data_IF_120837151337
#
_entry.id   IF_120837151337
#
_cell.length_a   1.000
_cell.length_b   1.000
_cell.length_c   1.000
_cell.angle_alpha   90.00
_cell.angle_beta   90.00
_cell.angle_gamma   90.00
#
_symmetry.space_group_name_H-M   'P 1'
#
loop_
_entity.id
_entity.type
_entity.pdbx_description
1 polymer ?
#
# COMPACT_ATOMS: atom_id res chain seq x y z
N UNK A 1 -9.88 15.37 12.18
CA UNK A 1 -9.53 15.04 11.00
C UNK A 1 -11.19 14.56 10.06
N UNK A 2 -11.05 15.37 8.71
CA UNK A 2 -12.58 15.08 7.99
C UNK A 2 -12.45 14.09 8.06
N UNK A 3 -13.61 13.23 8.29
CA UNK A 3 -14.15 12.28 8.16
C UNK A 3 -14.93 11.92 7.04
N UNK A 4 -14.42 11.20 5.50
CA UNK A 4 -14.87 10.88 4.53
C UNK A 4 -15.91 10.03 4.81
N UNK A 5 -17.14 10.09 3.67
CA UNK A 5 -18.77 10.24 3.98
C UNK A 5 -18.68 8.81 3.47
N UNK A 6 -17.64 7.98 3.93
CA UNK A 6 -17.74 6.90 3.11
C UNK A 6 -17.28 6.56 1.42
N UNK A 7 -16.90 8.00 0.66
CA UNK A 7 -17.12 7.66 -0.66
C UNK A 7 -15.62 7.95 -1.34
N UNK A 8 -15.78 6.95 -2.27
CA UNK A 8 -14.77 6.21 -2.55
C UNK A 8 -13.74 7.42 -3.04
N UNK A 9 -12.30 7.48 -2.59
CA UNK A 9 -11.31 9.23 -2.90
C UNK A 9 -10.75 8.67 -4.14
N UNK A 10 -10.40 7.55 -4.21
CA UNK A 10 -8.96 7.16 -5.12
C UNK A 10 -9.71 5.68 -6.32
N UNK A 11 -9.91 5.47 -6.91
CA UNK A 11 -10.12 4.63 -7.53
C UNK A 11 -8.94 3.65 -8.87
N UNK A 12 -8.70 2.51 -8.57
CA UNK A 12 -7.48 2.41 -9.84
C UNK A 12 -7.71 1.36 -10.64
N UNK A 13 -7.74 1.15 -11.84
CA UNK A 13 -8.10 0.09 -12.86
C UNK A 13 -7.22 -0.49 -13.96
N UNK A 14 -6.91 -1.29 -13.91
CA UNK A 14 -5.71 -1.78 -15.14
C UNK A 14 -5.87 -3.44 -14.95
N UNK A 15 -5.50 -4.08 -16.23
CA UNK A 15 -4.76 -5.85 -16.27
C UNK A 15 -4.08 -6.06 -15.18
N UNK A 16 -4.20 -6.90 -14.02
CA UNK A 16 -3.46 -7.43 -13.51
C UNK A 16 -2.06 -8.62 -13.98
N UNK A 17 -1.22 -7.91 -14.02
CA UNK A 17 0.41 -8.54 -14.55
C UNK A 17 0.54 -9.40 -14.37
N UNK A 18 1.25 -10.43 -14.47
CA UNK A 18 1.50 -11.80 -14.98
C UNK A 18 2.67 -12.16 -13.24
N UNK A 19 1.84 -12.92 -12.58
CA UNK A 19 1.75 -13.30 -11.11
C UNK A 19 3.34 -13.93 -11.17
N UNK A 20 4.54 -13.96 -10.20
CA UNK A 20 5.37 -15.40 -10.33
C UNK A 20 5.08 -15.50 -8.84
N UNK A 21 5.77 -17.21 -8.79
CA UNK A 21 5.51 -17.52 -7.25
C UNK A 21 6.94 -17.40 -7.07
N UNK A 22 7.46 -17.16 -6.04
CA UNK A 22 9.16 -17.51 -5.39
C UNK A 22 9.08 -17.81 -4.29
N UNK A 23 10.37 -18.59 -3.59
CA UNK A 23 10.79 -19.53 -2.60
C UNK A 23 10.73 -18.78 -1.06
N UNK A 24 10.29 -19.35 -0.46
CA UNK A 24 10.01 -18.84 0.83
C UNK A 24 10.92 -17.91 1.52
N UNK A 25 10.91 -16.60 2.03
CA UNK A 25 11.95 -16.34 2.58
C UNK A 25 13.13 -15.80 1.77
N UNK A 26 12.77 -15.61 0.60
CA UNK A 26 13.46 -14.51 -0.72
C UNK A 26 13.33 -12.97 -0.64
N UNK A 27 11.66 -13.53 -0.34
CA UNK A 27 11.37 -11.61 -0.41
C UNK A 27 10.90 -11.21 0.60
N UNK A 28 11.59 -10.87 2.05
CA UNK A 28 11.13 -10.45 3.05
C UNK A 28 11.33 -9.32 2.98
N UNK A 29 9.89 -8.65 3.35
CA UNK A 29 9.60 -6.94 3.39
C UNK A 29 9.89 -6.72 5.10
N UNK A 30 10.15 -5.22 6.03
CA UNK A 30 10.16 -5.29 7.00
C UNK A 30 10.18 -3.86 6.90
N UNK A 31 8.78 -3.37 7.91
CA UNK A 31 8.10 -2.07 7.99
C UNK A 31 7.74 -1.86 9.24
N UNK A 32 7.57 -0.37 9.57
CA UNK A 32 7.70 0.15 11.37
C UNK A 32 6.13 0.96 10.96
N UNK A 33 4.98 0.29 11.46
CA UNK A 33 3.79 0.73 11.37
C UNK A 33 4.00 1.61 12.85
N UNK A 34 3.61 2.91 12.47
CA UNK A 34 3.14 3.91 13.86
C UNK A 34 1.69 4.27 13.93
N UNK A 35 1.14 3.93 14.99
CA UNK A 35 -0.30 4.39 15.19
C UNK A 35 -0.68 4.61 16.68
N UNK A 36 -1.97 4.81 16.73
CA UNK A 36 -1.96 5.04 18.25
C UNK A 36 -3.06 4.36 19.02
N UNK A 37 -2.52 3.96 19.79
CA UNK A 37 -2.91 2.83 20.75
C UNK A 37 -3.53 3.69 22.61
N UNK A 38 -4.19 3.76 22.30
CA UNK A 38 -5.12 4.31 23.69
C UNK A 38 -4.70 5.93 23.84
N UNK A 39 -4.66 6.58 23.00
CA UNK A 39 -4.06 7.57 22.86
C UNK A 39 -2.52 7.74 22.82
N UNK A 40 -1.69 6.67 22.86
CA UNK A 40 -0.41 6.53 22.55
C UNK A 40 0.05 6.41 21.67
N UNK A 41 1.18 6.78 20.75
CA UNK A 41 1.73 6.43 19.90
C UNK A 41 2.52 5.27 20.58
N UNK A 42 2.33 4.36 19.40
CA UNK A 42 2.96 2.71 19.46
C UNK A 42 3.33 2.85 18.14
N UNK A 43 5.03 2.09 18.29
CA UNK A 43 5.17 1.80 17.03
C UNK A 43 5.43 -0.35 17.12
N UNK A 44 5.17 -0.45 15.54
CA UNK A 44 5.23 -1.72 15.69
C UNK A 44 6.28 -2.75 14.35
N UNK A 45 7.05 -3.53 14.97
CA UNK A 45 7.59 -3.77 13.75
C UNK A 45 7.09 -4.96 12.75
N UNK A 46 6.61 -4.60 11.61
CA UNK A 46 6.41 -5.38 10.77
C UNK A 46 6.82 -6.22 9.98
N UNK A 47 6.89 -7.54 9.60
CA UNK A 47 7.90 -8.56 9.16
C UNK A 47 6.56 -8.94 7.82
N UNK A 48 6.76 -9.10 6.82
CA UNK A 48 6.00 -9.64 6.03
C UNK A 48 6.95 -10.92 4.81
N UNK A 49 6.20 -12.02 4.52
CA UNK A 49 7.16 -12.84 3.60
C UNK A 49 6.43 -13.17 2.26
N UNK A 50 6.65 -12.56 1.05
CA UNK A 50 5.76 -12.55 0.03
C UNK A 50 6.31 -13.58 -0.78
N UNK A 51 5.40 -14.41 -1.71
CA UNK A 51 5.36 -15.93 -1.83
C UNK A 51 4.69 -15.49 -3.33
N UNK A 52 3.77 -14.55 -3.73
CA UNK A 52 3.39 -14.65 -4.73
C UNK A 52 2.93 -12.97 -5.28
N UNK A 53 3.58 -11.85 -6.00
CA UNK A 53 3.64 -11.02 -6.74
C UNK A 53 4.08 -10.65 -8.11
N UNK A 54 3.52 -9.36 -8.84
CA UNK A 54 3.80 -8.80 -9.96
C UNK A 54 4.53 -7.06 -9.92
N UNK A 55 5.65 -6.83 -10.33
CA UNK A 55 5.85 -5.60 -10.54
C UNK A 55 5.78 -5.18 -11.52
N UNK A 56 5.23 -4.03 -12.22
CA UNK A 56 5.67 -3.31 -13.29
C UNK A 56 5.89 -1.62 -13.02
N UNK A 57 6.91 -1.74 -13.98
CA UNK A 57 7.46 0.21 -14.04
C UNK A 57 6.16 0.50 -15.36
N UNK A 58 6.27 1.68 -14.96
CA UNK A 58 5.54 2.22 -16.19
C UNK A 58 4.21 1.72 -16.55
N UNK A 59 3.14 1.44 -16.06
CA UNK A 59 2.46 0.61 -16.39
C UNK A 59 1.43 1.42 -17.51
N UNK A 60 0.77 0.54 -18.20
CA UNK A 60 -0.03 1.21 -19.72
C UNK A 60 -1.24 0.67 -19.49
N UNK A 61 -2.22 1.76 -19.99
CA UNK A 61 -3.66 1.12 -19.89
C UNK A 61 -4.04 1.31 -18.24
N UNK A 62 -3.68 2.04 -17.53
CA UNK A 62 -3.83 1.80 -16.20
C UNK A 62 -5.41 3.51 -16.06
N UNK A 63 -6.30 3.38 -15.73
CA UNK A 63 -7.78 3.91 -15.07
C UNK A 63 -7.43 4.32 -13.95
N UNK A 64 -7.36 5.69 -13.73
CA UNK A 64 -7.08 6.14 -12.38
C UNK A 64 -7.74 7.20 -12.31
N UNK A 65 -8.90 7.39 -11.24
CA UNK A 65 -9.96 7.97 -10.85
C UNK A 65 -9.26 8.66 -9.87
N UNK A 66 -9.04 9.90 -9.35
CA UNK A 66 -8.98 11.14 -8.35
C UNK A 66 -10.51 11.75 -8.15
N UNK A 67 -11.21 11.75 -6.85
CA UNK A 67 -12.26 12.60 -6.68
C UNK A 67 -12.39 13.98 -5.81
N UNK A 68 -12.80 13.74 -4.50
CA UNK A 68 -12.89 14.98 -3.69
C UNK A 68 -12.13 14.81 -2.56
N UNK A 69 -11.51 13.58 -2.38
CA UNK A 69 -10.90 13.17 -0.74
C UNK A 69 -9.78 13.12 -0.34
N UNK A 70 -9.65 13.47 1.10
CA UNK A 70 -8.15 14.01 1.27
C UNK A 70 -6.41 13.44 0.36
N UNK A 71 -7.06 12.22 -0.14
CA UNK A 71 -5.63 11.54 -1.02
C UNK A 71 -5.73 12.15 -1.90
N UNK A 72 -6.95 12.80 -2.60
CA UNK A 72 -6.67 13.04 -4.38
C UNK A 72 -6.22 14.73 -3.64
N UNK A 73 -6.54 15.71 -2.79
CA UNK A 73 -5.98 16.97 -2.61
C UNK A 73 -4.65 16.79 -2.58
N UNK A 74 -4.30 15.92 -1.72
CA UNK A 74 -2.88 15.52 -1.26
C UNK A 74 -2.04 15.09 -2.73
N UNK A 75 -2.39 14.62 -3.54
CA UNK A 75 -1.81 14.06 -4.85
C UNK A 75 -1.82 14.97 -5.90
N UNK A 76 -2.55 16.02 -5.80
CA UNK A 76 -3.13 17.07 -6.68
C UNK A 76 -1.79 18.32 -6.19
N UNK A 77 -1.82 19.11 -4.77
CA UNK A 77 -0.89 19.17 -4.19
C UNK A 77 0.64 19.02 -4.24
N UNK A 78 0.80 17.84 -4.69
CA UNK A 78 1.89 17.14 -5.28
C UNK A 78 2.73 17.39 -6.32
N UNK A 79 1.40 17.58 -7.23
CA UNK A 79 1.74 17.29 -8.63
C UNK A 79 2.10 16.27 -9.38
N UNK A 80 1.47 15.02 -8.03
CA UNK A 80 1.42 13.75 -8.27
C UNK A 80 0.38 13.28 -9.63
N UNK A 81 1.44 13.26 -10.82
CA UNK A 81 0.32 12.75 -12.24
C UNK A 81 0.95 11.34 -12.57
N UNK A 82 1.74 11.02 -12.30
CA UNK A 82 2.12 9.88 -12.87
C UNK A 82 2.92 8.94 -12.40
N UNK A 83 2.30 7.33 -12.72
CA UNK A 83 2.69 6.42 -12.23
C UNK A 83 3.27 5.41 -12.39
N UNK A 84 4.92 5.48 -11.89
CA UNK A 84 6.12 5.11 -11.66
C UNK A 84 5.97 3.54 -11.87
N UNK A 85 5.23 3.40 -11.02
CA UNK A 85 5.60 1.79 -10.79
C UNK A 85 3.94 0.86 -10.38
N UNK A 86 3.17 -0.06 -10.38
CA UNK A 86 2.66 -1.08 -9.88
C UNK A 86 2.95 -2.07 -9.73
N UNK A 87 3.09 -2.48 -8.01
CA UNK A 87 3.42 -3.51 -7.17
C UNK A 87 1.78 -4.10 -6.81
N UNK A 88 1.72 -5.62 -7.40
CA UNK A 88 0.72 -6.22 -6.84
C UNK A 88 1.44 -7.50 -6.26
N UNK A 89 0.61 -7.86 -5.15
CA UNK A 89 1.14 -9.09 -4.26
C UNK A 89 -0.21 -9.71 -4.22
N UNK A 90 -0.45 -11.25 -4.12
CA UNK A 90 -1.60 -12.06 -4.03
C UNK A 90 -1.20 -12.67 -2.95
N UNK A 91 0.30 -13.47 -2.38
CA UNK A 91 -0.41 -13.97 -1.35
C UNK A 91 1.16 -13.46 -0.75
N UNK A 92 1.01 -13.74 0.60
CA UNK A 92 2.14 -12.97 1.92
C UNK A 92 1.77 -13.50 3.27
N UNK A 93 2.68 -14.21 3.64
CA UNK A 93 2.58 -14.72 5.41
C UNK A 93 3.24 -13.43 6.27
N UNK A 94 2.35 -12.34 7.08
CA UNK A 94 2.84 -11.80 8.10
C UNK A 94 3.28 -12.17 9.37
N UNK A 95 4.53 -11.52 10.00
CA UNK A 95 4.72 -12.00 11.15
C UNK A 95 3.93 -11.07 12.18
N UNK A 96 3.31 -11.15 13.41
CA UNK A 96 1.98 -10.92 14.44
C UNK A 96 3.15 -10.27 15.30
N UNK A 97 3.70 -9.15 15.44
CA UNK A 97 4.56 -7.82 16.65
C UNK A 97 3.53 -7.49 17.22
N UNK A 98 3.74 -7.82 18.65
CA UNK A 98 2.89 -6.54 19.03
C UNK A 98 3.39 -5.16 19.22
N UNK A 99 2.35 -4.12 19.72
CA UNK A 99 3.26 -3.14 19.21
C UNK A 99 3.88 -2.26 20.74
N UNK A 100 4.96 -1.70 20.77
CA UNK A 100 5.83 -1.19 21.89
C UNK A 100 5.46 0.87 21.66
N UNK A 101 5.13 0.94 22.63
CA UNK A 101 5.33 2.38 23.06
C UNK A 101 6.52 3.47 22.40
N UNK A 102 6.02 4.49 21.49
CA UNK A 102 7.15 5.26 21.04
C UNK A 102 8.42 5.98 22.38
#
# INVERSE_FOLDING_TARGET
>A
MQQSHGKLDLSLKTSVPTLKHVDSETHINKATMLHIVDGKWHQTDVQSNVLSFAQKLFPKKVQFVKNEGPLTKLLNELGASKILRLDVIQDAQAVLNLPTPL
#
